data_IF_887796492981
#
_entry.id   IF_887796492981
#
_cell.length_a   1.000
_cell.length_b   1.000
_cell.length_c   1.000
_cell.angle_alpha   90.00
_cell.angle_beta   90.00
_cell.angle_gamma   90.00
#
_symmetry.space_group_name_H-M   'P 1'
#
loop_
_entity.id
_entity.type
_entity.pdbx_description
1 polymer ?
#
# COMPACT_ATOMS: atom_id res chain seq x y z
N UNK A 1 8.55 -15.58 -25.86
CA UNK A 1 7.70 -16.68 -26.74
C UNK A 1 5.97 -16.59 -25.52
N UNK A 2 5.31 -16.60 -26.15
CA UNK A 2 3.93 -16.44 -25.45
C UNK A 2 3.84 -17.64 -24.37
N UNK A 3 2.94 -17.86 -23.25
CA UNK A 3 2.23 -18.47 -22.42
C UNK A 3 1.55 -19.62 -23.22
N UNK A 4 1.35 -20.79 -22.68
CA UNK A 4 0.73 -21.98 -23.39
C UNK A 4 -0.79 -21.30 -23.57
N UNK A 5 -1.71 -21.39 -24.62
CA UNK A 5 -2.85 -20.65 -24.64
C UNK A 5 -3.19 -19.65 -25.22
N UNK A 6 -2.10 -18.46 -25.01
CA UNK A 6 -2.26 -17.06 -25.31
C UNK A 6 -2.31 -17.12 -27.12
N UNK A 7 -2.99 -16.86 -27.69
CA UNK A 7 -3.04 -16.38 -29.36
C UNK A 7 -2.76 -15.43 -29.54
N UNK A 8 -3.00 -14.47 -28.84
CA UNK A 8 -2.47 -13.11 -29.25
C UNK A 8 -1.47 -12.00 -28.68
N UNK A 9 -0.56 -11.24 -29.12
CA UNK A 9 0.32 -10.58 -28.34
C UNK A 9 -0.26 -9.32 -28.72
N UNK A 10 -0.84 -7.94 -27.37
CA UNK A 10 -0.43 -6.98 -27.39
C UNK A 10 0.45 -6.03 -27.60
N UNK A 11 2.25 -7.16 -27.19
CA UNK A 11 2.93 -6.16 -27.38
C UNK A 11 3.52 -6.19 -28.73
N UNK A 12 2.67 -7.44 -29.24
CA UNK A 12 3.76 -7.39 -30.83
C UNK A 12 2.92 -6.78 -31.89
N UNK A 13 1.23 -6.43 -31.04
CA UNK A 13 0.30 -5.74 -32.33
C UNK A 13 0.31 -4.19 -32.27
N UNK A 14 0.97 -3.68 -30.56
CA UNK A 14 1.38 -2.35 -30.23
C UNK A 14 2.72 -1.98 -30.40
N UNK A 15 3.33 -2.86 -31.06
CA UNK A 15 4.96 -2.26 -31.17
C UNK A 15 5.27 -1.12 -31.89
N UNK A 16 4.73 -0.66 -32.96
CA UNK A 16 4.86 1.02 -32.97
C UNK A 16 4.07 2.12 -32.57
N UNK A 17 3.60 1.94 -31.72
CA UNK A 17 2.06 2.93 -30.61
C UNK A 17 3.48 3.56 -29.85
N UNK A 18 3.95 4.57 -29.93
CA UNK A 18 4.90 5.27 -28.49
C UNK A 18 4.04 5.26 -27.23
N UNK A 19 2.78 4.93 -27.41
CA UNK A 19 1.92 5.23 -25.97
C UNK A 19 1.95 3.96 -24.91
N UNK A 20 2.37 2.87 -25.98
CA UNK A 20 2.15 1.67 -25.26
C UNK A 20 3.37 1.15 -24.53
N UNK A 21 4.29 1.37 -25.40
CA UNK A 21 5.93 1.02 -25.00
C UNK A 21 6.13 -0.32 -24.71
N UNK A 22 5.79 -0.85 -25.72
CA UNK A 22 6.08 -2.72 -25.75
C UNK A 22 7.70 -2.89 -25.82
N UNK A 23 8.04 -1.93 -26.38
CA UNK A 23 9.67 -2.20 -26.60
C UNK A 23 9.95 -2.83 -25.63
N UNK A 24 9.78 -2.14 -23.92
CA UNK A 24 10.33 -2.38 -23.03
C UNK A 24 9.07 -3.35 -22.00
N UNK A 25 8.33 -3.72 -22.41
CA UNK A 25 7.41 -4.50 -21.62
C UNK A 25 7.84 -5.89 -21.06
N UNK A 26 8.86 -6.31 -21.52
CA UNK A 26 9.61 -7.50 -20.84
C UNK A 26 10.67 -7.31 -19.89
N UNK A 27 11.51 -5.93 -19.77
CA UNK A 27 12.52 -5.10 -19.33
C UNK A 27 11.38 -4.94 -18.32
N UNK A 28 10.21 -3.58 -18.08
CA UNK A 28 9.30 -3.72 -16.77
C UNK A 28 9.00 -5.00 -15.98
N UNK A 29 8.65 -6.01 -16.79
CA UNK A 29 8.29 -7.29 -15.65
C UNK A 29 8.88 -7.40 -15.39
N UNK A 30 10.07 -8.12 -16.09
CA UNK A 30 11.30 -8.68 -15.56
C UNK A 30 11.94 -7.32 -14.28
N UNK A 31 12.19 -6.31 -14.06
CA UNK A 31 12.57 -5.65 -13.26
C UNK A 31 11.67 -5.30 -12.16
N UNK A 32 10.64 -6.12 -12.50
CA UNK A 32 8.89 -5.74 -11.21
C UNK A 32 9.03 -7.09 -10.52
N UNK A 33 9.29 -7.66 -11.25
CA UNK A 33 9.31 -9.53 -10.66
C UNK A 33 10.63 -9.13 -9.64
N UNK A 34 11.54 -9.20 -10.14
CA UNK A 34 13.33 -8.74 -9.21
C UNK A 34 12.89 -7.91 -7.88
N UNK A 35 11.93 -6.89 -8.35
CA UNK A 35 11.90 -5.89 -7.33
C UNK A 35 11.09 -6.24 -6.09
N UNK A 36 9.58 -7.14 -6.57
CA UNK A 36 8.58 -7.90 -5.39
C UNK A 36 9.41 -8.47 -4.12
N UNK A 37 10.74 -9.26 -4.53
CA UNK A 37 11.38 -10.18 -4.23
C UNK A 37 11.85 -9.38 -2.58
N UNK A 38 12.28 -7.99 -2.85
CA UNK A 38 12.86 -7.21 -1.70
C UNK A 38 11.81 -6.61 -0.56
N UNK A 39 10.43 -7.00 -1.26
CA UNK A 39 9.65 -6.79 0.20
C UNK A 39 8.96 -7.70 0.38
N UNK A 40 9.14 -9.14 1.37
CA UNK A 40 8.88 -10.21 1.20
C UNK A 40 7.44 -9.74 2.53
N UNK A 41 6.63 -9.70 2.54
CA UNK A 41 5.28 -9.85 3.55
C UNK A 41 5.73 -11.58 4.64
N UNK A 42 5.56 -11.46 5.50
CA UNK A 42 5.67 -12.56 6.49
C UNK A 42 4.63 -12.69 6.98
N UNK A 43 4.44 -13.92 8.05
CA UNK A 43 3.23 -14.06 8.87
C UNK A 43 3.53 -13.22 9.91
N UNK A 44 3.23 -11.85 10.08
CA UNK A 44 3.99 -10.76 11.22
C UNK A 44 2.57 -11.05 12.09
N UNK A 45 1.05 -11.44 11.53
CA UNK A 45 0.10 -11.15 12.51
C UNK A 45 0.57 -12.16 13.69
N UNK A 46 1.18 -12.96 13.74
CA UNK A 46 1.42 -13.84 14.85
C UNK A 46 2.39 -13.38 16.21
N UNK A 47 2.61 -12.02 15.63
CA UNK A 47 3.67 -11.02 16.94
C UNK A 47 2.69 -9.86 16.91
N UNK A 48 1.11 -9.79 16.64
CA UNK A 48 0.72 -8.12 16.76
C UNK A 48 0.05 -8.94 18.15
N UNK A 49 0.29 -8.82 19.33
CA UNK A 49 -0.49 -9.39 20.02
C UNK A 49 -1.71 -8.39 20.95
N UNK A 50 -1.58 -7.52 20.33
CA UNK A 50 -2.66 -5.88 20.72
C UNK A 50 -3.82 -6.44 20.02
N UNK A 51 -3.10 -6.75 18.27
CA UNK A 51 -4.06 -6.67 17.25
C UNK A 51 -5.24 -8.22 17.89
N UNK A 52 -4.97 -9.27 18.37
CA UNK A 52 -5.05 -10.31 18.47
C UNK A 52 -5.94 -10.68 19.96
N UNK A 53 -6.93 -10.23 20.52
CA UNK A 53 -7.15 -10.33 21.83
C UNK A 53 -7.83 -11.71 21.56
N UNK A 54 -8.44 -12.42 21.01
CA UNK A 54 -9.16 -13.46 20.79
C UNK A 54 -7.94 -14.88 19.65
N UNK A 55 -8.27 -15.64 20.15
CA UNK A 55 -7.04 -16.49 19.70
C UNK A 55 -7.66 -16.92 18.10
N UNK A 56 -9.20 -17.23 18.11
CA UNK A 56 -9.74 -17.37 16.60
C UNK A 56 -9.81 -16.14 15.38
N UNK A 57 -9.31 -14.96 15.92
CA UNK A 57 -9.81 -14.00 15.60
C UNK A 57 -8.75 -12.66 14.70
N UNK A 58 -7.37 -13.64 14.59
CA UNK A 58 -6.02 -12.93 14.95
C UNK A 58 -6.05 -11.92 13.37
N UNK A 59 -6.90 -12.11 12.25
CA UNK A 59 -6.39 -10.83 11.50
C UNK A 59 -7.70 -10.34 11.42
N UNK A 60 -8.91 -10.23 11.64
CA UNK A 60 -9.97 -9.09 11.87
C UNK A 60 -9.53 -8.08 11.87
N UNK A 61 -8.51 -7.00 12.74
CA UNK A 61 -8.11 -6.11 12.70
C UNK A 61 -8.04 -5.39 11.84
N UNK A 62 -7.00 -6.17 10.71
CA UNK A 62 -6.33 -5.77 9.56
C UNK A 62 -7.59 -5.71 8.91
N UNK A 63 -8.44 -6.84 8.77
CA UNK A 63 -9.75 -6.66 7.67
C UNK A 63 -10.55 -5.37 8.27
N UNK A 64 -10.63 -5.38 8.98
CA UNK A 64 -11.19 -3.74 9.79
C UNK A 64 -10.92 -2.64 9.28
N UNK A 65 -9.55 -2.44 9.12
CA UNK A 65 -8.28 -1.11 8.68
C UNK A 65 -8.35 -1.40 7.52
N UNK A 66 -8.52 -2.11 6.44
CA UNK A 66 -8.39 -2.04 4.80
C UNK A 66 -9.72 -1.62 4.71
N UNK A 67 -10.64 -2.32 5.05
CA UNK A 67 -12.20 -2.19 4.94
C UNK A 67 -12.71 -0.71 5.09
N UNK A 68 -12.32 -0.03 6.36
CA UNK A 68 -11.96 1.72 6.27
C UNK A 68 -11.54 2.03 5.42
N UNK A 69 -9.82 1.49 4.79
CA UNK A 69 -9.00 2.52 3.97
C UNK A 69 -9.77 2.08 2.12
N UNK A 70 -10.73 0.98 2.13
CA UNK A 70 -10.86 1.19 0.89
C UNK A 70 -12.25 2.36 0.88
N UNK A 71 -12.67 2.10 2.37
CA UNK A 71 -14.25 3.08 2.35
C UNK A 71 -13.45 4.56 1.75
N UNK A 72 -12.12 5.21 2.61
CA UNK A 72 -11.47 6.40 2.05
C UNK A 72 -11.15 6.72 0.60
N UNK A 73 -10.63 5.37 0.01
CA UNK A 73 -9.89 5.42 -1.08
C UNK A 73 -11.17 5.54 -2.05
N UNK A 74 -12.24 5.21 -1.95
CA UNK A 74 -13.35 5.09 -2.81
C UNK A 74 -14.17 6.82 -2.58
N UNK A 75 -14.07 7.18 -0.99
CA UNK A 75 -14.71 8.67 -0.89
C UNK A 75 -13.84 9.92 -1.41
N UNK A 76 -12.69 9.75 -1.67
CA UNK A 76 -11.83 10.42 -2.07
C UNK A 76 -11.72 10.37 -3.79
N UNK A 77 -11.85 9.42 -4.23
CA UNK A 77 -11.68 8.82 -5.73
C UNK A 77 -10.12 8.49 -6.44
N UNK A 78 -9.58 8.34 -4.95
CA UNK A 78 -8.20 7.71 -5.30
C UNK A 78 -7.97 6.51 -6.43
N UNK A 79 -6.93 6.28 -6.67
CA UNK A 79 -6.77 5.56 -7.99
C UNK A 79 -6.28 4.10 -6.97
N UNK A 80 -6.98 2.79 -7.71
CA UNK A 80 -6.80 1.50 -6.91
C UNK A 80 -5.12 1.19 -6.30
N UNK A 81 -3.71 1.31 -7.18
CA UNK A 81 -2.81 1.51 -6.95
C UNK A 81 -2.51 2.27 -5.73
N UNK A 82 -2.75 3.74 -4.96
CA UNK A 82 -2.83 3.85 -4.19
C UNK A 82 -3.39 3.54 -2.51
N UNK A 83 -4.15 2.73 -2.83
CA UNK A 83 -4.97 1.52 -2.06
C UNK A 83 -3.75 0.59 -1.75
N UNK A 84 -3.39 -0.20 -2.82
CA UNK A 84 -2.42 -1.46 -2.75
C UNK A 84 -0.99 -0.68 -1.99
N UNK A 85 -0.26 0.30 -2.49
CA UNK A 85 0.29 0.79 -1.97
C UNK A 85 0.37 1.34 -0.14
N UNK A 86 -0.67 1.54 0.08
CA UNK A 86 -0.88 2.07 1.47
C UNK A 86 -1.05 1.09 2.04
N UNK A 87 -2.01 -0.13 1.81
CA UNK A 87 -2.08 -1.07 2.16
C UNK A 87 -0.50 -2.58 2.84
N UNK A 88 0.26 -2.44 1.48
CA UNK A 88 1.64 -2.83 1.54
C UNK A 88 2.21 -2.34 2.43
N UNK A 89 2.25 -0.98 2.34
CA UNK A 89 3.26 -0.05 3.36
C UNK A 89 2.60 -0.75 5.22
N UNK A 90 1.25 -0.32 5.51
CA UNK A 90 0.64 -1.05 6.58
C UNK A 90 1.21 -2.57 7.20
N UNK A 91 1.55 -3.42 5.84
CA UNK A 91 1.80 -4.61 6.25
C UNK A 91 3.24 -4.91 6.33
N UNK A 92 4.01 -4.51 5.90
CA UNK A 92 5.42 -4.06 5.98
C UNK A 92 6.03 -3.27 7.08
N UNK A 93 5.19 -2.06 7.77
CA UNK A 93 5.17 -1.38 9.48
C UNK A 93 5.15 -2.62 9.67
N UNK A 94 3.81 -3.55 9.68
CA UNK A 94 3.59 -4.68 11.46
C UNK A 94 4.46 -5.47 11.37
N UNK A 95 5.17 -5.86 9.90
CA UNK A 95 6.41 -7.09 9.75
C UNK A 95 7.43 -6.26 10.97
N UNK A 96 7.57 -5.20 11.01
CA UNK A 96 8.85 -4.80 11.90
C UNK A 96 8.66 -4.33 12.99
N UNK A 97 7.45 -3.48 13.29
CA UNK A 97 7.15 -2.83 14.57
C UNK A 97 5.27 -3.46 15.24
N UNK A 98 5.55 -4.06 16.32
CA UNK A 98 4.10 -4.04 16.69
C UNK A 98 3.44 -2.90 17.56
N UNK A 99 2.41 -2.60 16.93
CA UNK A 99 0.88 -1.68 17.04
C UNK A 99 -0.16 -2.12 18.28
N UNK A 100 -0.53 -1.03 18.70
CA UNK A 100 -1.70 -0.65 19.67
C UNK A 100 -3.09 -0.48 18.67
N UNK A 101 -3.81 -1.05 19.39
CA UNK A 101 -5.24 -1.31 18.19
C UNK A 101 -5.91 0.13 18.58
N UNK A 102 -5.36 1.94 19.10
CA UNK A 102 -5.64 2.46 18.92
C UNK A 102 -5.04 3.37 17.98
N UNK A 103 -3.32 2.83 17.32
CA UNK A 103 -2.68 3.40 16.56
C UNK A 103 -3.10 2.63 15.19
N UNK A 104 -3.64 1.72 15.26
CA UNK A 104 -3.40 1.14 14.03
C UNK A 104 -4.71 1.80 13.03
N UNK A 105 -5.31 2.50 13.40
CA UNK A 105 -5.93 3.57 12.04
C UNK A 105 -5.28 4.90 11.77
N UNK A 106 -4.58 5.10 12.92
CA UNK A 106 -3.42 6.26 12.10
C UNK A 106 -2.33 5.61 11.13
N UNK A 107 -1.80 4.79 12.17
CA UNK A 107 -0.95 3.39 10.53
C UNK A 107 -1.32 3.90 9.40
N UNK A 108 -2.67 3.63 9.15
CA UNK A 108 -3.84 3.11 7.57
C UNK A 108 -3.61 4.48 7.28
N UNK A 109 -3.96 5.84 7.56
CA UNK A 109 -4.47 7.02 7.49
C UNK A 109 -3.18 7.70 7.07
N UNK A 110 -1.79 7.41 7.64
CA UNK A 110 -0.21 7.41 7.62
C UNK A 110 -0.22 7.23 6.73
N UNK A 111 -0.56 5.92 5.85
CA UNK A 111 0.20 4.61 4.92
C UNK A 111 -0.86 5.20 3.45
N UNK A 112 -2.02 5.94 3.45
CA UNK A 112 -2.71 6.17 2.90
C UNK A 112 -2.42 7.85 2.19
N UNK A 113 -2.15 8.22 2.83
CA UNK A 113 -1.18 9.66 3.21
C UNK A 113 0.13 9.84 2.30
N UNK A 114 0.64 8.41 2.54
CA UNK A 114 2.05 8.74 1.53
C UNK A 114 2.00 8.17 0.39
N UNK A 115 1.23 7.32 0.41
CA UNK A 115 0.94 6.51 -1.30
C UNK A 115 0.02 7.35 -2.18
N UNK A 116 -0.63 8.08 -1.69
CA UNK A 116 -1.47 9.68 -2.37
C UNK A 116 -0.19 10.64 -2.92
N UNK A 117 0.43 10.78 -1.82
CA UNK A 117 1.69 11.83 -2.43
C UNK A 117 2.99 11.64 -3.50
N UNK A 118 2.85 9.85 -3.27
CA UNK A 118 3.39 9.10 -4.58
C UNK A 118 2.75 8.56 -5.80
N UNK A 119 1.51 8.53 -5.70
CA UNK A 119 1.15 8.38 -7.02
C UNK A 119 -0.19 8.68 -7.62
N UNK A 120 -0.86 10.34 -6.71
CA UNK A 120 -2.37 10.52 -7.51
C UNK A 120 -1.57 12.01 -7.85
N UNK A 121 -2.14 12.37 -8.83
CA UNK A 121 -1.78 13.81 -9.25
C UNK A 121 -2.20 14.93 -8.54
N UNK A 122 -2.77 14.53 -7.99
CA UNK A 122 -3.68 15.33 -6.71
C UNK A 122 -4.20 14.52 -5.27
N UNK A 123 -2.41 14.79 -4.25
CA UNK A 123 -2.47 13.66 -2.96
C UNK A 123 -3.34 14.27 -1.69
N UNK A 124 -3.72 13.44 -1.24
CA UNK A 124 -4.42 13.74 0.54
C UNK A 124 -3.71 14.71 1.05
N UNK A 125 -4.41 15.84 1.67
CA UNK A 125 -4.06 17.21 2.59
C UNK A 125 -4.08 16.34 3.89
N UNK A 126 -3.28 17.32 4.77
CA UNK A 126 -3.04 17.00 6.46
C UNK A 126 -4.61 17.68 6.74
N UNK A 127 -5.27 18.59 5.79
CA UNK A 127 -6.55 18.65 6.51
C UNK A 127 -7.54 17.94 6.35
N UNK A 128 -7.14 16.65 5.40
CA UNK A 128 -8.35 15.70 4.70
C UNK A 128 -8.00 14.55 6.55
N UNK A 129 -6.99 14.54 7.00
CA UNK A 129 -6.97 13.79 8.54
C UNK A 129 -8.53 14.24 9.49
N UNK A 130 -9.21 14.86 8.97
CA UNK A 130 -11.05 14.75 9.51
C UNK A 130 -11.65 13.43 9.51
N UNK A 131 -10.92 12.73 8.14
CA UNK A 131 -11.66 11.39 8.27
C UNK A 131 -11.65 10.54 9.16
N UNK A 132 -10.51 10.80 10.42
CA UNK A 132 -10.63 9.81 11.28
C UNK A 132 -11.57 10.70 12.58
N UNK A 133 -12.10 11.65 12.52
CA UNK A 133 -13.11 12.03 13.16
C UNK A 133 -12.47 12.83 15.01
N UNK A 134 -11.37 13.36 13.99
CA UNK A 134 -10.66 14.08 14.87
C UNK A 134 -10.20 13.09 16.02
N UNK A 135 -9.77 11.98 15.94
CA UNK A 135 -8.80 11.12 16.53
C UNK A 135 -7.42 11.15 16.91
N UNK A 136 -7.08 11.92 16.18
CA UNK A 136 -5.43 12.55 16.02
C UNK A 136 -5.42 13.42 15.43
N UNK A 137 -3.99 14.10 15.88
CA UNK A 137 -3.55 15.34 15.69
C UNK A 137 -2.79 15.47 14.57
N UNK A 138 -2.88 16.68 13.64
CA UNK A 138 -1.80 16.86 12.49
C UNK A 138 -0.43 16.60 12.81
N UNK A 139 0.40 16.47 13.94
CA UNK A 139 1.54 16.53 14.64
C UNK A 139 1.51 14.77 14.76
N UNK A 140 0.59 13.87 15.10
CA UNK A 140 0.89 12.71 15.25
C UNK A 140 0.71 11.83 13.55
N UNK A 141 -0.19 12.30 12.87
CA UNK A 141 -0.17 11.67 11.25
C UNK A 141 1.56 12.33 10.81
N UNK A 142 2.07 13.32 10.49
CA UNK A 142 3.67 13.54 10.06
C UNK A 142 4.51 12.76 11.27
N UNK A 143 4.45 12.45 12.59
CA UNK A 143 5.34 11.46 13.20
C UNK A 143 5.13 10.02 12.75
N UNK A 144 3.69 9.41 12.42
CA UNK A 144 3.57 8.13 11.82
C UNK A 144 4.27 8.35 10.61
N UNK A 145 4.10 9.08 9.56
CA UNK A 145 4.37 9.42 8.45
C UNK A 145 6.52 8.92 7.90
N UNK A 146 7.03 9.67 8.66
CA UNK A 146 8.29 9.65 8.99
C UNK A 146 8.63 8.36 9.48
N UNK A 147 8.00 7.80 10.90
CA UNK A 147 7.92 6.26 10.78
C UNK A 147 8.01 5.13 10.07
N UNK A 148 7.11 5.32 8.95
CA UNK A 148 6.55 4.78 8.00
C UNK A 148 7.62 4.26 7.00
N UNK A 149 8.04 5.60 6.72
CA UNK A 149 8.90 5.97 5.77
C UNK A 149 10.76 5.83 6.15
N UNK A 150 10.47 6.01 7.57
CA UNK A 150 12.12 4.78 7.97
C UNK A 150 12.31 3.67 7.85
N UNK A 151 11.10 2.70 7.93
CA UNK A 151 10.40 1.99 8.15
C UNK A 151 11.08 0.74 6.73
N UNK A 152 10.68 1.31 5.63
CA UNK A 152 10.40 1.37 4.22
C UNK A 152 12.22 1.73 3.67
N UNK A 153 12.84 2.44 4.77
CA UNK A 153 14.14 3.31 3.91
C UNK A 153 13.52 4.28 2.79
N UNK A 154 12.34 4.63 2.90
CA UNK A 154 11.77 5.34 1.78
C UNK A 154 12.20 5.20 0.18
N UNK A 155 12.36 3.59 0.40
CA UNK A 155 12.15 2.73 -0.98
C UNK A 155 10.13 2.57 -1.24
N UNK A 156 9.91 3.17 -1.75
CA UNK A 156 8.18 2.90 -2.34
C UNK A 156 7.75 2.31 -3.60
N UNK A 157 8.95 2.40 -4.08
CA UNK A 157 8.42 1.95 -5.65
C UNK A 157 7.98 0.14 -5.58
N UNK A 158 7.27 0.12 -4.67
CA UNK A 158 6.94 -1.60 -4.00
C UNK A 158 5.95 -1.95 -5.42
N UNK A 159 6.44 -3.09 -5.94
CA UNK A 159 5.23 -3.80 -6.87
C UNK A 159 4.41 -3.78 -6.68
#
# INVERSE_FOLDING_TARGET
QLPEGVQWDFDVENWLDPYQVSHYAMDIFEYLKERERLFPIGNYMVRQVCLSPWRGAREWMRALLVDWMVEVQESFELNHETLYLAVKLVDLYLTKMTVGKETLQLLGAASLFIASKFDERIPLMVEDLYICDGAYTKRELIKMEISILKIVNFDLGIP
#
